data_IF_654013330662
#
_entry.id   IF_654013330662
#
_cell.length_a   1.000
_cell.length_b   1.000
_cell.length_c   1.000
_cell.angle_alpha   90.00
_cell.angle_beta   90.00
_cell.angle_gamma   90.00
#
_symmetry.space_group_name_H-M   'P 1'
#
loop_
_entity.id
_entity.type
_entity.pdbx_description
1 polymer ?
#
# COMPACT_ATOMS: atom_id res chain seq x y z
N UNK A 1 12.73 3.36 -2.55
CA UNK A 1 14.30 4.11 -2.04
C UNK A 1 14.16 4.22 -0.59
N UNK A 2 14.25 4.51 0.62
CA UNK A 2 13.88 4.88 2.01
C UNK A 2 15.15 5.29 2.57
N UNK A 3 15.21 6.64 3.20
CA UNK A 3 16.10 7.54 3.93
C UNK A 3 16.01 7.06 5.08
N UNK A 4 16.86 6.71 6.27
CA UNK A 4 16.72 6.13 7.55
C UNK A 4 18.18 7.08 8.21
N UNK A 5 17.99 7.78 9.20
CA UNK A 5 19.23 8.35 9.59
C UNK A 5 19.88 8.86 8.32
N UNK A 6 21.72 8.22 9.04
CA UNK A 6 22.54 8.50 7.98
C UNK A 6 22.70 7.32 6.81
N UNK A 7 21.52 6.22 6.14
CA UNK A 7 21.63 5.56 5.83
C UNK A 7 20.46 5.53 4.28
N UNK A 8 21.10 5.11 3.21
CA UNK A 8 19.87 5.45 1.91
C UNK A 8 19.34 3.47 2.06
N UNK A 9 18.42 3.63 1.91
CA UNK A 9 17.83 1.82 1.65
C UNK A 9 17.72 1.79 0.05
N UNK A 10 18.03 1.10 -0.42
CA UNK A 10 17.68 1.12 -2.17
C UNK A 10 17.59 -0.68 -2.84
N UNK A 11 16.76 -0.53 -3.51
CA UNK A 11 16.18 -2.10 -3.69
C UNK A 11 16.53 -1.55 -5.64
N UNK A 12 17.30 -2.66 -6.14
CA UNK A 12 17.26 -2.48 -7.53
C UNK A 12 16.42 -3.72 -8.20
N UNK A 13 16.50 -3.55 -9.60
CA UNK A 13 15.76 -4.38 -10.43
C UNK A 13 15.38 -5.78 -10.61
N UNK A 14 16.96 -6.05 -10.58
CA UNK A 14 17.63 -7.27 -10.21
C UNK A 14 17.52 -8.02 -8.87
N UNK A 15 16.82 -7.51 -7.88
CA UNK A 15 16.43 -7.79 -6.35
C UNK A 15 17.56 -8.02 -5.52
N UNK A 16 18.52 -7.42 -6.00
CA UNK A 16 19.79 -6.70 -4.64
C UNK A 16 18.86 -5.37 -3.46
N UNK A 17 19.26 -5.63 -3.00
CA UNK A 17 19.07 -4.21 -1.34
C UNK A 17 20.14 -4.23 -0.86
N UNK A 18 20.57 -3.07 -1.09
CA UNK A 18 22.22 -1.90 -0.46
C UNK A 18 21.07 -1.08 0.48
N UNK A 19 22.19 -1.15 1.48
CA UNK A 19 22.82 0.14 2.01
C UNK A 19 23.79 0.77 1.61
N UNK A 20 23.67 2.08 1.98
CA UNK A 20 25.06 3.22 0.98
C UNK A 20 24.53 4.11 2.00
N UNK A 21 25.94 4.29 3.14
CA UNK A 21 26.07 5.93 3.40
C UNK A 21 25.40 7.14 2.75
N UNK A 22 24.62 8.01 3.28
CA UNK A 22 23.88 8.48 2.75
C UNK A 22 25.14 10.18 2.57
N UNK A 23 26.38 10.18 4.19
CA UNK A 23 27.28 11.68 3.26
C UNK A 23 28.40 11.15 2.43
N UNK A 24 28.61 9.78 2.38
CA UNK A 24 29.85 9.68 1.48
C UNK A 24 29.90 8.38 0.02
N UNK A 25 28.14 8.04 0.16
CA UNK A 25 27.61 7.29 -0.74
C UNK A 25 28.67 6.13 -0.78
N UNK A 26 29.40 5.64 -0.02
CA UNK A 26 29.79 4.31 0.28
C UNK A 26 28.82 3.15 0.28
N UNK A 27 29.06 2.02 -0.25
CA UNK A 27 28.39 0.78 0.51
C UNK A 27 28.14 0.26 1.61
N UNK A 28 27.81 0.31 2.89
CA UNK A 28 27.85 -0.56 3.75
C UNK A 28 27.36 -2.02 3.67
N UNK A 29 26.27 -2.29 3.41
CA UNK A 29 25.93 -3.36 2.79
C UNK A 29 25.42 -4.29 1.91
N UNK A 30 25.47 -4.95 0.85
CA UNK A 30 24.35 -5.34 0.02
C UNK A 30 24.03 -6.75 0.32
N UNK A 31 22.44 -6.95 -0.36
CA UNK A 31 22.70 -8.42 -0.48
C UNK A 31 21.24 -8.69 -1.14
N UNK A 32 21.21 -9.73 -1.57
CA UNK A 32 20.18 -10.57 -2.95
C UNK A 32 19.36 -11.17 -1.98
N UNK A 33 18.11 -10.93 -2.44
CA UNK A 33 16.61 -11.31 -2.24
C UNK A 33 15.96 -12.12 -3.25
N UNK A 34 16.32 -11.85 -4.13
CA UNK A 34 15.79 -12.94 -5.45
C UNK A 34 14.90 -11.86 -6.37
N UNK A 35 15.09 -12.08 -7.13
CA UNK A 35 13.69 -11.33 -8.31
C UNK A 35 13.04 -12.45 -9.33
N UNK A 36 11.66 -12.43 -9.17
CA UNK A 36 11.26 -13.14 -10.10
C UNK A 36 11.25 -12.27 -11.42
N UNK A 37 11.84 -12.59 -12.45
CA UNK A 37 12.21 -11.49 -13.72
C UNK A 37 10.99 -11.20 -14.35
N UNK A 38 9.83 -11.91 -14.29
CA UNK A 38 8.57 -11.57 -14.61
C UNK A 38 7.56 -10.46 -13.70
N UNK A 39 8.22 -9.65 -13.18
CA UNK A 39 7.10 -8.83 -11.59
C UNK A 39 7.42 -7.65 -11.99
N UNK A 40 5.84 -6.98 -11.59
CA UNK A 40 5.70 -5.88 -12.16
C UNK A 40 6.83 -5.08 -10.79
N UNK A 41 7.68 -3.93 -11.25
CA UNK A 41 8.27 -3.25 -10.30
C UNK A 41 7.34 -2.56 -9.26
N UNK A 42 7.49 -3.51 -8.02
CA UNK A 42 7.28 -2.97 -6.57
C UNK A 42 7.85 -1.51 -6.73
N UNK A 43 6.50 -0.62 -6.53
CA UNK A 43 7.15 0.84 -5.95
C UNK A 43 6.77 0.85 -4.74
N UNK A 44 6.64 -0.02 -4.02
CA UNK A 44 6.32 -0.50 -2.54
C UNK A 44 7.69 0.09 -1.94
N UNK A 45 7.68 0.72 -0.78
CA UNK A 45 9.19 1.21 -0.09
C UNK A 45 9.38 0.57 0.74
N UNK A 46 10.52 -0.42 1.15
CA UNK A 46 11.16 -0.84 2.58
C UNK A 46 10.62 0.62 3.87
N UNK A 47 10.45 -0.47 4.95
CA UNK A 47 10.06 0.30 5.92
C UNK A 47 11.20 -0.13 7.00
N UNK A 48 11.74 0.58 8.15
CA UNK A 48 12.90 0.87 9.12
C UNK A 48 11.86 0.29 10.43
N UNK A 49 12.14 -0.62 10.99
CA UNK A 49 11.71 -0.90 12.41
C UNK A 49 12.61 -1.10 13.95
N UNK A 50 12.58 -0.04 14.13
CA UNK A 50 14.34 -0.50 15.34
C UNK A 50 15.21 -0.98 14.68
N UNK A 51 16.17 -2.29 15.17
CA UNK A 51 16.58 -2.74 14.02
C UNK A 51 16.77 -3.62 12.99
N UNK A 52 15.68 -3.56 12.53
CA UNK A 52 14.76 -4.53 11.43
C UNK A 52 14.38 -3.55 9.84
N UNK A 53 14.60 -4.03 8.55
CA UNK A 53 13.74 -3.68 7.42
C UNK A 53 13.11 -4.62 7.24
N UNK A 54 11.94 -4.22 6.94
CA UNK A 54 11.21 -5.05 6.13
C UNK A 54 10.78 -4.47 4.73
N UNK A 55 11.51 -5.21 3.95
CA UNK A 55 11.61 -5.14 2.50
C UNK A 55 10.47 -5.99 1.37
N UNK A 56 9.41 -5.16 1.15
CA UNK A 56 8.20 -6.13 0.17
C UNK A 56 9.57 -6.44 -1.20
N UNK A 57 8.70 -7.72 -1.90
CA UNK A 57 9.56 -8.57 -2.57
C UNK A 57 8.40 -9.20 -3.92
N UNK A 58 8.37 -9.62 -4.49
CA UNK A 58 8.01 -9.98 -5.42
C UNK A 58 7.30 -11.54 -5.51
N UNK A 59 5.68 -11.79 -6.12
CA UNK A 59 5.13 -12.69 -5.65
C UNK A 59 4.21 -12.72 -4.68
N UNK A 60 4.08 -11.96 -3.66
CA UNK A 60 3.50 -11.73 -2.51
C UNK A 60 4.86 -12.07 -1.55
N UNK A 61 6.31 -11.99 -1.73
CA UNK A 61 7.20 -12.67 -1.00
C UNK A 61 7.71 -10.84 0.04
N UNK A 62 7.73 -11.27 1.02
CA UNK A 62 8.64 -10.07 1.89
C UNK A 62 9.51 -10.82 2.66
N UNK A 63 10.55 -9.72 3.14
CA UNK A 63 11.85 -9.98 4.00
C UNK A 63 12.13 -9.03 4.81
N UNK A 64 12.14 -9.77 6.04
CA UNK A 64 12.81 -9.27 7.38
C UNK A 64 14.10 -8.83 7.64
N UNK A 65 14.98 -8.56 7.37
CA UNK A 65 16.60 -8.06 7.53
C UNK A 65 17.35 -7.42 8.60
N UNK A 66 18.19 -7.83 8.95
CA UNK A 66 19.25 -6.84 9.68
C UNK A 66 19.53 -5.24 9.59
N UNK A 67 18.84 -4.16 9.67
CA UNK A 67 19.29 -2.70 9.38
C UNK A 67 20.98 -2.61 9.90
N UNK A 68 21.61 -3.42 10.42
CA UNK A 68 23.12 -3.79 10.35
C UNK A 68 24.01 -4.27 9.65
N UNK A 69 23.90 -5.42 8.84
CA UNK A 69 24.79 -5.73 7.99
C UNK A 69 23.64 -6.37 7.08
N UNK A 70 22.59 -6.40 6.70
CA UNK A 70 21.46 -6.56 5.75
C UNK A 70 21.27 -8.46 6.07
N UNK A 71 21.37 -9.55 6.84
CA UNK A 71 21.27 -10.57 7.18
C UNK A 71 19.67 -10.73 7.51
N UNK A 72 19.13 -11.69 6.10
CA UNK A 72 18.03 -12.05 6.39
C UNK A 72 18.02 -12.86 8.31
N UNK A 73 16.66 -12.02 8.56
CA UNK A 73 16.22 -12.87 9.93
C UNK A 73 14.69 -13.82 9.84
N UNK A 74 13.67 -13.10 8.62
CA UNK A 74 12.51 -14.24 8.25
C UNK A 74 12.44 -13.59 7.16
N UNK A 75 11.58 -14.63 6.47
CA UNK A 75 10.82 -14.16 4.90
C UNK A 75 9.70 -14.75 4.94
N UNK A 76 8.42 -14.29 4.58
CA UNK A 76 7.28 -15.13 4.13
C UNK A 76 6.51 -14.63 2.59
N UNK A 77 5.50 -15.01 2.53
CA UNK A 77 4.60 -14.74 1.47
C UNK A 77 3.38 -15.10 1.61
N UNK A 78 2.50 -13.68 1.27
CA UNK A 78 1.46 -13.48 1.62
C UNK A 78 0.37 -13.51 0.38
N UNK A 79 0.76 -14.01 -0.79
CA UNK A 79 -0.07 -14.42 -1.73
C UNK A 79 -0.89 -15.94 -1.51
N UNK A 80 -2.14 -15.12 -2.16
CA UNK A 80 -3.49 -15.95 -1.83
C UNK A 80 -3.20 -17.13 -2.58
N UNK A 81 -2.60 -17.68 -3.26
CA UNK A 81 -2.09 -19.07 -4.52
C UNK A 81 -0.88 -19.60 -3.97
N UNK A 82 -0.66 -20.19 -3.58
CA UNK A 82 0.22 -21.17 -3.28
C UNK A 82 0.47 -22.12 -4.14
N UNK A 83 -0.89 -22.36 -4.70
CA UNK A 83 -1.69 -23.45 -5.98
C UNK A 83 -1.37 -22.76 -7.26
N UNK A 84 -1.21 -21.96 -7.62
CA UNK A 84 -1.44 -21.64 -8.92
C UNK A 84 -0.08 -21.80 -9.84
N UNK A 85 0.39 -22.25 -10.75
CA UNK A 85 1.43 -21.93 -11.35
C UNK A 85 2.46 -20.47 -11.60
N UNK A 86 3.37 -20.38 -11.23
CA UNK A 86 4.51 -19.47 -11.35
C UNK A 86 4.39 -18.52 -12.33
N UNK A 87 3.02 -18.63 -13.64
CA UNK A 87 2.92 -17.51 -14.35
C UNK A 87 2.25 -16.86 -14.75
N UNK A 88 1.29 -16.26 -13.31
CA UNK A 88 0.37 -15.74 -13.06
C UNK A 88 0.76 -14.58 -12.10
N UNK A 89 1.87 -13.83 -11.74
CA UNK A 89 2.58 -13.30 -11.10
C UNK A 89 1.76 -11.85 -10.19
N UNK A 90 0.68 -11.86 -10.31
CA UNK A 90 0.00 -11.07 -10.18
C UNK A 90 -0.14 -10.53 -8.19
N UNK A 91 0.90 -11.55 -7.44
CA UNK A 91 1.19 -11.36 -6.18
C UNK A 91 1.87 -9.88 -5.34
N UNK A 92 2.80 -9.47 -6.66
CA UNK A 92 3.29 -8.30 -5.66
C UNK A 92 2.72 -7.64 -4.76
N UNK A 93 3.49 -7.10 -3.59
CA UNK A 93 3.39 -6.49 -2.42
C UNK A 93 3.63 -4.73 -3.16
N UNK A 94 2.97 -4.07 -3.41
CA UNK A 94 3.28 -2.71 -4.34
C UNK A 94 2.35 -1.68 -3.26
N UNK A 95 1.88 -1.77 -2.53
CA UNK A 95 1.31 -1.00 -1.16
C UNK A 95 2.81 -1.12 -0.03
N UNK A 96 2.85 -0.01 0.32
CA UNK A 96 4.39 0.47 1.35
C UNK A 96 3.69 -0.56 2.48
N UNK A 97 4.74 -1.44 3.41
CA UNK A 97 4.42 -1.73 4.77
C UNK A 97 4.32 -0.60 5.27
N UNK A 98 3.32 -1.41 6.42
CA UNK A 98 2.79 -0.43 7.71
C UNK A 98 3.03 -0.78 9.20
N UNK A 99 3.12 0.00 9.91
CA UNK A 99 3.81 -1.09 11.16
C UNK A 99 3.13 0.03 12.25
N UNK A 100 2.74 -0.98 13.34
CA UNK A 100 2.44 -0.45 14.81
C UNK A 100 2.26 -1.41 15.72
N UNK A 101 2.38 -0.96 16.68
CA UNK A 101 2.77 -1.64 18.12
C UNK A 101 2.93 -3.52 18.09
N UNK A 102 4.75 -3.77 17.47
CA UNK A 102 4.81 -4.79 16.77
C UNK A 102 4.40 -5.24 15.76
N UNK A 103 3.39 -4.93 15.02
CA UNK A 103 2.82 -5.85 13.92
C UNK A 103 3.05 -5.31 12.72
N UNK A 104 3.20 -5.83 11.88
CA UNK A 104 3.42 -5.56 10.36
C UNK A 104 2.38 -5.92 9.72
N UNK A 105 1.78 -4.93 8.23
CA UNK A 105 0.76 -4.98 7.85
C UNK A 105 1.51 -4.89 6.27
N UNK A 106 1.17 -5.80 5.17
CA UNK A 106 1.05 -5.86 4.07
C UNK A 106 0.23 -6.50 3.15
N UNK A 107 -0.14 -5.72 2.29
CA UNK A 107 -1.01 -6.03 0.94
C UNK A 107 -0.45 -6.35 0.05
N UNK A 108 -0.68 -7.81 -0.73
CA UNK A 108 -0.57 -8.11 -1.64
C UNK A 108 -1.78 -7.46 -3.24
N UNK A 109 -1.10 -7.28 -4.41
CA UNK A 109 -2.12 -6.80 -4.96
C UNK A 109 -3.17 -8.07 -5.66
N UNK A 110 -3.01 -8.82 -5.85
CA UNK A 110 -4.01 -9.47 -6.24
C UNK A 110 -4.34 -11.07 -4.93
N UNK A 111 -4.26 -10.63 -3.76
CA UNK A 111 -4.48 -11.68 -2.59
C UNK A 111 -5.00 -10.89 -1.35
N UNK A 112 -3.66 -11.04 -0.67
CA UNK A 112 -4.76 -10.71 0.59
C UNK A 112 -3.40 -9.38 1.50
N UNK A 113 -4.43 -9.24 2.46
CA UNK A 113 -3.65 -8.05 3.61
C UNK A 113 -3.46 -9.08 4.80
N UNK A 114 -1.66 -9.37 5.06
CA UNK A 114 -1.82 -9.85 6.75
C UNK A 114 -1.10 -9.10 7.60
N UNK A 115 -0.96 -9.18 8.30
CA UNK A 115 -0.62 -8.87 9.92
C UNK A 115 0.43 -9.72 10.40
N UNK A 116 1.75 -9.77 10.80
CA UNK A 116 2.73 -10.28 11.38
C UNK A 116 3.35 -10.01 12.27
N UNK A 117 3.50 -11.01 13.69
CA UNK A 117 4.66 -10.21 14.60
C UNK A 117 5.81 -10.18 14.42
N UNK A 118 6.65 -8.76 14.30
CA UNK A 118 7.38 -8.50 13.44
C UNK A 118 8.75 -9.16 14.35
N UNK A 119 8.67 -10.01 15.43
CA UNK A 119 10.08 -10.71 16.26
C UNK A 119 9.69 -11.80 15.96
N UNK A 120 8.38 -12.54 16.47
CA UNK A 120 8.07 -14.34 15.78
C UNK A 120 7.87 -14.44 14.88
N UNK A 121 7.66 -13.92 13.45
CA UNK A 121 7.43 -14.11 12.10
C UNK A 121 6.17 -15.16 12.38
N UNK A 122 5.04 -14.70 13.33
CA UNK A 122 3.82 -15.23 12.94
C UNK A 122 2.83 -14.37 12.66
N UNK A 123 2.13 -15.14 11.64
CA UNK A 123 0.85 -14.62 11.14
C UNK A 123 0.13 -14.63 12.37
N UNK A 124 -0.03 -13.34 12.44
CA UNK A 124 -1.60 -12.99 13.51
C UNK A 124 -3.05 -12.94 12.75
N UNK A 125 -3.46 -12.41 11.65
CA UNK A 125 -4.54 -12.47 11.04
C UNK A 125 -3.92 -12.53 8.91
N UNK A 126 -4.99 -12.78 8.37
CA UNK A 126 -4.91 -12.60 7.09
C UNK A 126 -6.64 -12.31 6.76
N UNK A 127 -6.54 -11.84 5.38
CA UNK A 127 -7.78 -11.63 4.66
C UNK A 127 -7.97 -11.34 3.30
N UNK A 128 -8.59 -11.74 2.40
CA UNK A 128 -8.70 -12.15 0.80
C UNK A 128 -9.45 -10.61 0.57
N UNK A 129 -8.25 -9.74 0.67
CA UNK A 129 -8.34 -8.43 0.17
C UNK A 129 -7.05 -8.05 -0.47
N UNK A 130 -7.09 -7.64 -1.67
CA UNK A 130 -5.80 -7.08 -2.33
C UNK A 130 -6.08 -5.70 -2.93
N UNK A 131 -5.22 -4.99 -2.89
CA UNK A 131 -5.32 -3.77 -2.76
C UNK A 131 -3.79 -3.05 -3.58
N UNK A 132 -3.83 -2.02 -4.24
CA UNK A 132 -2.77 -1.12 -4.70
C UNK A 132 -2.47 -0.19 -4.33
N UNK A 133 -2.85 0.34 -3.41
CA UNK A 133 -2.72 1.20 -2.81
C UNK A 133 -2.55 1.34 -1.16
N UNK A 134 -1.58 1.95 -0.28
CA UNK A 134 -0.69 2.14 0.50
C UNK A 134 -2.30 1.81 1.65
N UNK A 135 -3.13 1.25 2.81
CA UNK A 135 -3.93 1.56 3.25
C UNK A 135 -3.72 2.83 4.30
N UNK A 136 -4.15 3.48 5.51
CA UNK A 136 -4.07 4.30 6.54
C UNK A 136 -4.72 3.89 7.84
N UNK A 137 -3.39 4.00 9.09
CA UNK A 137 -4.22 3.34 10.58
C UNK A 137 -4.33 4.91 10.67
N UNK A 138 -5.28 4.49 11.77
CA UNK A 138 -6.05 5.67 12.80
C UNK A 138 -6.41 5.27 13.97
N UNK A 139 -6.47 4.98 15.06
CA UNK A 139 -6.73 4.72 16.22
C UNK A 139 -6.03 2.68 15.94
N UNK A 140 -7.32 2.16 16.25
CA UNK A 140 -6.78 0.49 16.29
C UNK A 140 -8.15 0.40 14.87
N UNK A 141 -7.70 1.17 13.61
CA UNK A 141 -8.70 0.84 12.50
C UNK A 141 -7.52 1.13 11.40
N UNK A 142 -7.65 0.44 10.45
CA UNK A 142 -7.25 0.33 8.85
C UNK A 142 -7.74 0.40 7.81
N UNK A 143 -8.00 1.41 7.54
CA UNK A 143 -8.85 1.70 6.00
C UNK A 143 -7.88 1.10 4.85
N UNK A 144 -8.57 0.19 3.86
CA UNK A 144 -7.51 -0.40 3.19
C UNK A 144 -8.65 0.22 1.47
N UNK A 145 -8.13 0.34 0.48
CA UNK A 145 -9.24 0.35 -0.92
C UNK A 145 -8.07 -0.82 -1.78
N UNK A 146 -9.24 -1.69 -1.32
CA UNK A 146 -9.22 -2.94 -1.70
C UNK A 146 -9.72 -2.87 -3.95
N UNK A 147 -9.42 -4.40 -4.07
CA UNK A 147 -9.51 -4.32 -5.47
C UNK A 147 -11.21 -4.09 -5.85
N UNK A 148 -11.56 -3.98 -7.06
CA UNK A 148 -12.97 -4.32 -7.36
C UNK A 148 -13.81 -3.05 -6.46
N UNK A 149 -13.41 -1.84 -6.14
CA UNK A 149 -13.80 -0.88 -5.87
C UNK A 149 -14.27 -1.09 -4.59
N UNK A 150 -13.86 -1.77 -3.57
CA UNK A 150 -14.23 -2.22 -2.13
C UNK A 150 -13.54 -1.02 -1.53
N UNK A 151 -13.88 -0.45 -0.58
CA UNK A 151 -13.57 0.11 0.82
C UNK A 151 -13.75 0.12 1.99
N UNK A 152 -12.96 -0.72 2.75
CA UNK A 152 -12.70 -1.80 4.17
C UNK A 152 -12.39 -0.66 5.20
N UNK A 153 -13.01 -0.75 6.37
CA UNK A 153 -12.31 -0.39 7.57
C UNK A 153 -12.11 -1.50 8.51
N UNK A 154 -10.91 -2.06 9.03
CA UNK A 154 -10.76 -3.15 9.46
C UNK A 154 -9.61 -2.93 11.02
N UNK A 155 -10.01 -3.71 11.66
CA UNK A 155 -9.73 -3.92 12.84
C UNK A 155 -8.43 -3.92 13.42
N UNK A 156 -7.30 -3.63 13.25
CA UNK A 156 -5.73 -4.08 13.26
C UNK A 156 -5.50 -5.19 14.17
N UNK A 157 -6.49 -4.90 15.46
CA UNK A 157 -5.74 -6.32 16.77
C UNK A 157 -6.19 -7.96 15.88
N UNK A 158 -7.59 -7.82 15.50
CA UNK A 158 -8.70 -9.06 15.08
C UNK A 158 -8.69 -9.33 13.80
N UNK A 159 -8.25 -8.58 12.90
CA UNK A 159 -8.61 -8.49 11.42
C UNK A 159 -10.21 -8.17 11.25
N UNK A 160 -10.86 -8.50 11.76
CA UNK A 160 -12.13 -8.08 11.79
C UNK A 160 -12.46 -6.75 11.33
N UNK A 161 -13.55 -6.73 9.89
CA UNK A 161 -13.70 -5.91 8.97
C UNK A 161 -14.90 -5.11 9.76
N UNK A 162 -15.07 -4.55 10.61
CA UNK A 162 -16.04 -3.29 10.76
C UNK A 162 -16.85 -3.09 10.33
N UNK A 163 -16.46 -2.32 8.95
CA UNK A 163 -17.15 -2.11 7.63
C UNK A 163 -16.93 -1.83 6.65
N UNK A 164 -17.66 -2.56 5.53
CA UNK A 164 -17.29 -2.16 4.05
C UNK A 164 -17.80 -1.21 3.35
N UNK A 165 -17.85 -1.29 2.24
CA UNK A 165 -18.50 -0.30 0.91
C UNK A 165 -18.18 -0.50 -0.39
N UNK A 166 -18.71 -0.95 -1.32
CA UNK A 166 -18.47 -1.42 -2.61
C UNK A 166 -18.78 -0.34 -3.66
N UNK A 167 -17.94 0.40 -4.11
CA UNK A 167 -18.35 1.39 -5.05
C UNK A 167 -18.22 0.67 -6.89
N UNK A 168 -18.81 1.32 -7.83
CA UNK A 168 -19.04 0.91 -9.27
C UNK A 168 -17.55 0.39 -9.89
N UNK A 169 -17.36 -0.82 -10.63
CA UNK A 169 -16.56 -0.94 -10.92
C UNK A 169 -16.30 -0.55 -11.97
N UNK A 170 -17.09 0.33 -12.88
CA UNK A 170 -17.28 0.97 -14.13
C UNK A 170 -17.70 2.38 -14.12
N UNK A 171 -16.76 3.10 -14.61
CA UNK A 171 -17.46 4.86 -14.30
C UNK A 171 -18.89 4.88 -15.26
N UNK A 172 -18.89 4.29 -16.10
CA UNK A 172 -20.50 4.29 -16.79
C UNK A 172 -21.65 3.38 -16.81
N UNK A 173 -21.50 2.57 -15.46
CA UNK A 173 -22.21 0.97 -15.31
C UNK A 173 -23.19 1.67 -16.19
N UNK A 174 -24.46 2.83 -16.24
CA UNK A 174 -25.64 2.96 -16.72
C UNK A 174 -25.49 2.48 -18.46
N UNK A 175 -24.72 3.40 -18.74
CA UNK A 175 -24.34 3.45 -20.63
C UNK A 175 -24.64 2.34 -21.09
N UNK A 176 -25.43 2.22 -22.04
CA UNK A 176 -25.74 1.06 -22.87
C UNK A 176 -25.24 0.62 -24.60
N UNK A 177 -24.62 1.77 -24.61
CA UNK A 177 -23.67 2.44 -25.85
C UNK A 177 -22.28 2.63 -26.05
N UNK A 178 -21.46 2.61 -24.72
CA UNK A 178 -20.40 3.22 -24.43
C UNK A 178 -19.38 1.98 -24.30
N UNK A 179 -18.22 2.12 -24.54
CA UNK A 179 -17.21 1.55 -23.59
C UNK A 179 -17.30 1.60 -22.17
N UNK A 180 -17.31 0.31 -21.69
CA UNK A 180 -17.05 0.34 -20.10
C UNK A 180 -15.84 1.09 -20.07
N UNK A 181 -15.80 2.25 -19.16
CA UNK A 181 -14.26 2.50 -18.53
C UNK A 181 -13.99 1.80 -17.00
N UNK A 182 -13.04 1.14 -16.84
CA UNK A 182 -13.00 0.19 -15.41
C UNK A 182 -12.63 1.63 -14.42
N UNK A 183 -13.47 1.95 -13.72
CA UNK A 183 -12.99 2.74 -12.18
C UNK A 183 -12.14 2.38 -11.13
N UNK A 184 -10.93 3.00 -11.35
CA UNK A 184 -9.56 2.90 -10.53
C UNK A 184 -10.25 3.98 -9.30
N UNK A 185 -10.01 3.72 -8.66
CA UNK A 185 -9.56 4.60 -6.71
C UNK A 185 -8.52 4.29 -6.60
N UNK A 186 -8.41 5.70 -6.10
CA UNK A 186 -7.07 6.96 -5.14
C UNK A 186 -6.98 6.38 -3.94
N UNK A 187 -6.75 6.40 -2.65
CA UNK A 187 -6.77 6.97 -1.59
C UNK A 187 -6.51 5.16 -0.75
N UNK A 188 -7.58 5.02 0.06
CA UNK A 188 -8.03 6.17 1.54
C UNK A 188 -7.10 6.77 1.73
N UNK A 189 -6.92 8.28 1.98
CA UNK A 189 -6.13 9.72 2.57
C UNK A 189 -6.99 9.93 4.23
N UNK A 190 -5.96 9.84 4.80
CA UNK A 190 -7.03 10.71 6.06
C UNK A 190 -6.83 12.20 6.48
N UNK A 191 -7.92 12.85 6.06
CA UNK A 191 -7.90 14.45 6.85
C UNK A 191 -8.50 14.43 7.48
N UNK A 192 -8.64 15.49 8.36
CA UNK A 192 -9.16 15.97 9.69
C UNK A 192 -10.45 15.22 10.24
N UNK A 193 -9.96 13.65 10.98
CA UNK A 193 -10.63 12.66 10.82
C UNK A 193 -12.35 12.09 9.79
N UNK A 194 -11.83 12.69 8.68
CA UNK A 194 -12.99 12.05 7.57
C UNK A 194 -11.60 11.45 6.86
N UNK A 195 -12.09 10.23 5.80
CA UNK A 195 -11.74 9.22 4.58
C UNK A 195 -12.14 10.28 3.70
N UNK A 196 -10.50 10.33 3.04
CA UNK A 196 -10.65 10.85 1.27
C UNK A 196 -10.70 10.02 0.47
N UNK A 197 -11.05 9.48 -0.63
CA UNK A 197 -11.34 8.43 -1.33
C UNK A 197 -11.55 8.87 -2.99
N UNK A 198 -11.10 8.66 -4.05
CA UNK A 198 -11.21 9.13 -5.23
C UNK A 198 -11.22 8.41 -6.41
N UNK A 199 -12.24 8.67 -7.30
CA UNK A 199 -12.01 7.94 -8.87
C UNK A 199 -11.22 8.25 -9.56
N UNK A 200 -11.14 7.94 -10.87
CA UNK A 200 -10.25 7.83 -11.49
C UNK A 200 -10.94 9.47 -12.46
N UNK A 201 -12.09 9.84 -12.34
CA UNK A 201 -12.41 11.12 -13.04
C UNK A 201 -12.20 12.45 -12.64
N UNK A 202 -11.61 12.11 -10.77
CA UNK A 202 -11.35 12.87 -10.00
C UNK A 202 -12.60 13.43 -8.94
N UNK A 203 -13.99 12.80 -9.38
CA UNK A 203 -14.58 12.70 -8.27
C UNK A 203 -14.02 12.24 -7.07
N UNK A 204 -14.11 13.10 -5.56
CA UNK A 204 -13.47 13.17 -4.03
C UNK A 204 -14.85 12.64 -3.88
N UNK A 205 -14.49 11.25 -2.59
CA UNK A 205 -15.84 11.15 -2.03
C UNK A 205 -15.48 11.44 -0.53
N UNK A 206 -15.78 11.93 0.26
CA UNK A 206 -15.70 12.45 1.87
C UNK A 206 -16.12 11.68 2.83
N UNK A 207 -15.79 10.83 3.51
CA UNK A 207 -16.58 10.20 4.04
C UNK A 207 -16.28 9.26 5.66
N UNK A 208 -17.34 9.54 6.64
CA UNK A 208 -17.15 9.45 7.62
C UNK A 208 -16.62 7.99 8.08
N UNK A 209 -15.86 7.85 8.86
CA UNK A 209 -14.77 6.83 9.44
C UNK A 209 -15.08 5.63 9.94
N UNK A 210 -16.53 6.16 10.85
CA UNK A 210 -17.17 4.74 11.72
C UNK A 210 -17.66 3.86 11.00
N UNK A 211 -18.36 4.56 9.60
CA UNK A 211 -19.38 3.86 9.22
C UNK A 211 -19.33 3.55 7.41
N UNK A 212 -18.08 4.33 7.22
CA UNK A 212 -17.95 4.63 5.84
C UNK A 212 -19.16 5.27 4.68
N UNK A 213 -20.08 5.97 5.77
CA UNK A 213 -21.07 6.89 4.90
C UNK A 213 -20.27 7.92 3.95
N UNK A 214 -20.98 8.43 3.01
CA UNK A 214 -20.27 9.92 1.73
C UNK A 214 -21.18 10.91 3.17
N UNK A 215 -20.13 11.81 3.17
CA UNK A 215 -20.43 13.28 4.31
C UNK A 215 -20.61 14.05 3.03
N UNK A 216 -19.50 14.03 2.13
CA UNK A 216 -19.94 14.94 1.01
C UNK A 216 -19.13 14.81 -0.20
N UNK A 217 -18.94 14.90 -1.60
CA UNK A 217 -18.54 14.86 -2.49
C UNK A 217 -18.17 16.29 -2.91
N UNK A 218 -17.04 16.47 -3.93
CA UNK A 218 -16.41 17.02 -4.81
C UNK A 218 -15.43 16.73 -6.09
N UNK A 219 -15.33 17.81 -7.08
CA UNK A 219 -14.89 17.33 -8.46
C UNK A 219 -13.12 17.86 -8.52
N UNK A 220 -12.42 17.54 -8.92
CA UNK A 220 -11.24 18.40 -8.92
C UNK A 220 -10.33 18.10 -10.49
N UNK A 221 -11.08 17.02 -11.24
CA UNK A 221 -10.07 16.35 -12.27
C UNK A 221 -9.69 15.33 -11.92
N UNK A 222 -9.33 14.46 -13.09
CA UNK A 222 -8.67 13.11 -13.10
C UNK A 222 -7.38 13.27 -12.09
N UNK A 223 -7.04 12.39 -10.80
CA UNK A 223 -5.99 12.52 -10.05
C UNK A 223 -4.59 12.08 -11.04
N UNK A 224 -3.68 12.40 -11.00
CA UNK A 224 -2.15 11.71 -11.05
C UNK A 224 -1.92 10.48 -10.27
N UNK A 225 -1.57 10.81 -9.00
CA UNK A 225 -1.28 10.47 -7.49
C UNK A 225 -2.89 10.50 -6.44
N UNK A 226 -2.71 9.73 -5.36
CA UNK A 226 -3.66 10.06 -4.14
C UNK A 226 -3.61 11.21 -3.48
N UNK A 227 -4.71 11.81 -3.11
CA UNK A 227 -4.61 13.22 -2.00
C UNK A 227 -3.41 13.34 -1.24
N UNK A 228 -2.96 14.48 -1.11
CA UNK A 228 -1.95 14.15 0.24
C UNK A 228 -2.01 15.24 0.77
N UNK A 229 -2.41 14.53 2.51
CA UNK A 229 -2.23 16.21 3.16
C UNK A 229 -0.71 16.51 4.02
N UNK A 230 -1.17 17.95 3.96
CA UNK A 230 0.21 18.73 4.34
C UNK A 230 -0.03 19.81 4.93
N UNK A 231 0.28 20.07 5.69
CA UNK A 231 0.48 21.88 6.46
C UNK A 231 -1.42 22.17 6.46
N UNK A 232 -1.90 21.37 7.46
CA UNK A 232 -3.36 21.76 7.36
C UNK A 232 -3.94 22.27 6.21
N UNK A 233 -3.57 21.45 4.95
CA UNK A 233 -4.28 21.13 3.50
C UNK A 233 -4.34 20.07 2.92
N UNK A 234 -5.07 20.04 1.70
CA UNK A 234 -5.24 18.45 1.30
C UNK A 234 -4.94 19.04 -0.19
N UNK A 235 -3.75 18.65 -1.11
CA UNK A 235 -2.99 18.73 -2.00
C UNK A 235 -3.39 17.47 -3.01
N UNK A 236 -4.02 17.84 -3.90
CA UNK A 236 -3.99 17.17 -5.18
C UNK A 236 -3.87 17.72 -6.67
N UNK A 237 -3.00 16.75 -6.49
CA UNK A 237 -2.38 17.11 -8.49
C UNK A 237 -2.92 15.91 -9.61
N UNK A 238 -3.39 16.88 -10.27
CA UNK A 238 -4.32 15.85 -11.29
C UNK A 238 -3.27 15.78 -12.74
N UNK A 239 -3.79 14.89 -13.69
CA UNK A 239 -3.28 14.52 -14.68
C UNK A 239 -2.82 15.41 -15.82
N UNK A 240 -3.20 16.69 -15.50
CA UNK A 240 -2.90 17.82 -16.91
C UNK A 240 -2.02 18.69 -16.06
N UNK A 241 -1.36 18.19 -15.06
CA UNK A 241 -0.44 19.11 -13.90
C UNK A 241 -0.80 20.24 -13.13
N UNK A 242 -2.18 20.51 -12.55
CA UNK A 242 -2.49 21.21 -11.60
C UNK A 242 -2.56 20.73 -10.07
N UNK A 243 -1.63 21.67 -9.59
CA UNK A 243 -1.62 21.36 -8.06
C UNK A 243 -2.83 22.22 -7.49
N UNK A 244 -3.53 21.62 -6.77
CA UNK A 244 -4.60 22.00 -6.18
C UNK A 244 -4.47 21.87 -4.86
N UNK A 245 -4.75 23.12 -3.98
CA UNK A 245 -4.96 23.06 -2.38
C UNK A 245 -6.04 23.69 -1.65
N UNK A 246 -6.74 22.64 -1.10
CA UNK A 246 -7.53 22.91 -0.09
C UNK A 246 -7.49 22.95 1.47
N UNK A 247 -8.35 23.42 2.03
CA UNK A 247 -7.97 24.24 3.34
C UNK A 247 -9.39 23.32 4.59
#
# INVERSE_FOLDING_TARGET
MTVFNDVLLISDFVGNFLSINNTNGKTNWSVSLGSDYNSVYTKARSIVVNDKIVVPGTGGSFYVISIKNGKLIWTENISSNKQLPKLFHAGDIVANPLFKNGVVYLVSQSGNISAFDINTSQELWSLPIGGFETPVLSGDTMFINGNMGILAAIDLTSGKVRWSKKYPSYINEEAFFSEKEIAIYKGPTLVNSKILFADNEGKIFILDPDNGSIVSELSVGKLAISPVPADKKVFFLTENGKLLAYK
#
